data_IF_187881850055
#
_entry.id   IF_187881850055
#
_cell.length_a   1.000
_cell.length_b   1.000
_cell.length_c   1.000
_cell.angle_alpha   90.00
_cell.angle_beta   90.00
_cell.angle_gamma   90.00
#
_symmetry.space_group_name_H-M   'P 1'
#
loop_
_entity.id
_entity.type
_entity.pdbx_description
1 polymer ?
#
# COMPACT_ATOMS: atom_id res chain seq x y z
N UNK A 1 57.49 -31.72 -25.43
CA UNK A 1 57.35 -30.61 -24.01
C UNK A 1 57.22 -28.70 -24.81
N UNK A 2 56.06 -27.89 -25.02
CA UNK A 2 54.94 -27.86 -24.15
C UNK A 2 53.95 -27.40 -24.46
N UNK A 3 53.16 -27.93 -23.42
CA UNK A 3 50.83 -27.49 -23.64
C UNK A 3 50.88 -26.01 -22.62
N UNK A 4 50.65 -24.81 -23.52
CA UNK A 4 50.45 -23.21 -22.84
C UNK A 4 48.90 -24.00 -22.63
N UNK A 5 48.79 -24.02 -20.80
CA UNK A 5 47.31 -23.57 -20.09
C UNK A 5 47.17 -22.24 -20.03
N UNK A 6 46.46 -22.02 -20.95
CA UNK A 6 45.65 -20.36 -20.27
C UNK A 6 44.52 -20.47 -19.23
N UNK A 7 45.75 -20.44 -17.89
CA UNK A 7 44.71 -20.06 -16.64
C UNK A 7 43.58 -18.80 -17.19
N UNK A 8 42.64 -18.78 -17.72
CA UNK A 8 41.58 -17.84 -17.77
C UNK A 8 40.98 -17.87 -16.07
N UNK A 9 41.33 -16.93 -15.47
CA UNK A 9 40.51 -17.63 -13.92
C UNK A 9 38.68 -16.96 -13.87
N UNK A 10 38.46 -18.19 -13.08
CA UNK A 10 37.10 -18.20 -12.95
C UNK A 10 36.38 -17.41 -12.06
N UNK A 11 37.10 -16.20 -11.08
CA UNK A 11 36.88 -14.91 -10.72
C UNK A 11 36.59 -13.81 -11.89
N UNK A 12 37.27 -13.87 -12.67
CA UNK A 12 36.71 -12.97 -13.41
C UNK A 12 35.30 -13.05 -14.55
N UNK A 13 35.05 -14.15 -14.36
CA UNK A 13 33.64 -14.86 -15.49
C UNK A 13 32.71 -14.61 -14.07
N UNK A 14 32.85 -15.02 -12.68
CA UNK A 14 31.77 -14.86 -11.64
C UNK A 14 31.39 -13.25 -11.33
N UNK A 15 32.30 -12.74 -11.27
CA UNK A 15 32.49 -10.98 -11.96
C UNK A 15 31.56 -10.39 -12.26
N UNK A 16 31.81 -10.69 -14.41
CA UNK A 16 31.27 -10.33 -14.91
C UNK A 16 29.42 -10.88 -14.88
N UNK A 17 29.12 -12.34 -14.32
CA UNK A 17 28.03 -12.25 -14.14
C UNK A 17 27.40 -11.74 -12.94
N UNK A 18 27.48 -11.24 -11.87
CA UNK A 18 27.55 -10.49 -10.94
C UNK A 18 27.07 -9.58 -11.53
N UNK A 19 27.94 -8.67 -12.06
CA UNK A 19 27.36 -7.13 -12.45
C UNK A 19 26.04 -6.92 -13.34
N UNK A 20 26.27 -8.26 -14.32
CA UNK A 20 24.77 -8.50 -15.54
C UNK A 20 23.53 -8.78 -14.67
N UNK A 21 23.59 -9.73 -13.52
CA UNK A 21 22.59 -9.76 -12.64
C UNK A 21 22.18 -8.79 -11.63
N UNK A 22 23.20 -7.62 -11.30
CA UNK A 22 22.94 -6.40 -10.70
C UNK A 22 22.46 -5.25 -11.86
N UNK A 23 22.61 -5.41 -12.58
CA UNK A 23 22.00 -4.56 -14.03
C UNK A 23 20.41 -5.41 -14.19
N UNK A 24 20.44 -6.08 -14.26
CA UNK A 24 19.02 -6.95 -14.37
C UNK A 24 18.66 -6.77 -13.50
N UNK A 25 18.68 -6.94 -12.26
CA UNK A 25 18.10 -6.52 -11.36
C UNK A 25 17.71 -4.93 -11.13
N UNK A 26 18.55 -4.41 -11.26
CA UNK A 26 18.47 -2.71 -11.03
C UNK A 26 16.87 -2.23 -12.08
N UNK A 27 17.30 -2.86 -13.56
CA UNK A 27 16.24 -2.55 -14.36
C UNK A 27 14.91 -3.71 -14.32
N UNK A 28 14.78 -4.36 -13.47
CA UNK A 28 13.38 -5.05 -13.35
C UNK A 28 13.00 -4.42 -12.47
N UNK A 29 13.95 -3.67 -11.35
CA UNK A 29 13.05 -2.81 -10.53
C UNK A 29 12.76 -1.82 -10.62
N UNK A 30 13.61 -1.24 -11.25
CA UNK A 30 12.96 0.27 -12.35
C UNK A 30 11.80 0.10 -12.50
N UNK A 31 11.83 -1.15 -13.70
CA UNK A 31 9.96 -1.48 -14.45
C UNK A 31 9.17 -1.76 -13.13
N UNK A 32 9.38 -2.59 -12.40
CA UNK A 32 8.26 -2.54 -11.60
C UNK A 32 7.69 -1.35 -10.85
N UNK A 33 8.86 -0.58 -10.25
CA UNK A 33 8.61 0.72 -10.05
C UNK A 33 7.86 1.57 -11.07
N UNK A 34 7.74 1.92 -12.17
CA UNK A 34 7.13 3.12 -13.09
C UNK A 34 5.66 2.15 -13.19
N UNK A 35 5.69 0.99 -13.59
CA UNK A 35 4.97 0.45 -13.72
C UNK A 35 3.37 0.91 -12.50
N UNK A 36 4.58 0.80 -11.21
CA UNK A 36 3.41 0.95 -10.56
C UNK A 36 3.24 1.83 -10.67
N UNK A 37 3.62 3.38 -10.23
CA UNK A 37 3.37 4.65 -10.31
C UNK A 37 2.56 4.72 -11.22
N UNK A 38 2.29 4.24 -12.94
CA UNK A 38 1.21 4.48 -14.16
C UNK A 38 0.10 3.99 -13.33
N UNK A 39 0.01 2.72 -12.42
CA UNK A 39 -1.45 2.47 -11.97
C UNK A 39 -1.63 3.05 -10.79
N UNK A 40 -0.97 3.98 -10.02
CA UNK A 40 -1.22 4.71 -8.86
C UNK A 40 -2.42 6.34 -9.42
N UNK A 41 -1.41 6.41 -11.21
CA UNK A 41 -2.17 7.95 -11.55
C UNK A 41 -3.32 7.88 -12.35
N UNK A 42 -4.43 6.77 -12.28
CA UNK A 42 -5.28 6.69 -12.21
C UNK A 42 -5.89 7.49 -10.45
N UNK A 43 -6.20 9.01 -10.81
CA UNK A 43 -6.71 9.74 -9.86
C UNK A 43 -8.15 8.98 -9.60
N UNK A 44 -8.19 8.78 -8.42
CA UNK A 44 -9.49 7.92 -7.82
C UNK A 44 -10.57 8.89 -8.05
N UNK A 45 -11.54 8.59 -9.12
CA UNK A 45 -12.67 9.94 -9.38
C UNK A 45 -13.10 10.14 -7.75
N UNK A 46 -13.38 11.88 -7.47
CA UNK A 46 -13.42 12.30 -6.64
C UNK A 46 -14.95 11.84 -5.87
N UNK A 47 -15.20 11.61 -4.87
CA UNK A 47 -16.71 11.49 -3.93
C UNK A 47 -18.20 11.75 -4.67
N UNK A 48 -18.16 13.50 -5.25
CA UNK A 48 -18.51 13.67 -6.26
C UNK A 48 -19.01 13.61 -7.31
N UNK A 49 -17.80 13.22 -8.58
CA UNK A 49 -17.90 12.53 -9.48
C UNK A 49 -18.35 11.31 -9.04
N UNK A 50 -18.32 10.08 -8.88
CA UNK A 50 -18.97 8.97 -8.63
C UNK A 50 -20.28 8.99 -8.53
N UNK A 51 -20.67 9.99 -7.40
CA UNK A 51 -22.52 10.38 -7.41
C UNK A 51 -22.66 10.78 -8.25
N UNK A 52 -22.03 12.03 -9.39
CA UNK A 52 -22.85 12.15 -10.59
C UNK A 52 -22.74 11.40 -11.33
N UNK A 53 -21.57 10.23 -11.86
CA UNK A 53 -21.51 9.52 -12.47
C UNK A 53 -23.06 8.19 -12.55
N UNK A 54 -23.33 8.44 -11.14
CA UNK A 54 -24.63 7.43 -10.55
C UNK A 54 -25.85 7.86 -10.54
N UNK A 55 -25.65 9.17 -10.44
CA UNK A 55 -27.45 9.97 -10.73
C UNK A 55 -27.21 10.22 -12.17
N UNK A 56 -26.31 10.52 -13.01
CA UNK A 56 -26.87 10.08 -14.48
C UNK A 56 -26.79 8.44 -15.03
N UNK A 57 -26.46 7.62 -14.33
CA UNK A 57 -26.25 6.49 -15.14
C UNK A 57 -28.40 5.90 -14.68
N UNK A 58 -28.52 6.25 -13.20
CA UNK A 58 -29.88 6.18 -12.76
C UNK A 58 -31.41 6.94 -13.43
N UNK A 59 -30.57 8.28 -13.96
CA UNK A 59 -31.61 9.24 -14.72
C UNK A 59 -32.40 9.79 -13.63
N UNK A 60 -31.56 10.10 -12.20
CA UNK A 60 -32.73 10.64 -11.03
C UNK A 60 -32.86 11.99 -11.52
N UNK A 61 -34.22 12.16 -10.74
CA UNK A 61 -34.80 13.82 -11.32
C UNK A 61 -34.06 14.33 -9.96
N UNK A 62 -33.87 15.78 -9.95
CA UNK A 62 -33.27 16.58 -9.42
C UNK A 62 -33.47 16.54 -7.65
N UNK A 63 -34.78 16.46 -7.31
CA UNK A 63 -35.40 16.19 -6.03
C UNK A 63 -35.12 14.23 -5.57
N UNK A 64 -34.90 13.59 -6.57
CA UNK A 64 -34.47 11.95 -6.06
C UNK A 64 -32.73 12.06 -5.69
N UNK A 65 -31.78 13.14 -6.41
CA UNK A 65 -30.48 13.28 -6.37
C UNK A 65 -30.33 13.99 -4.67
N UNK A 66 -31.07 15.04 -4.26
CA UNK A 66 -31.34 15.49 -3.03
C UNK A 66 -31.26 14.57 -2.13
N UNK A 67 -32.58 13.87 -2.49
CA UNK A 67 -32.72 12.45 -1.71
C UNK A 67 -31.73 11.85 -1.13
N UNK A 68 -31.26 11.12 -2.02
CA UNK A 68 -30.14 9.77 -1.94
C UNK A 68 -28.75 10.93 -1.43
N UNK A 69 -28.79 12.22 -1.97
CA UNK A 69 -27.37 12.64 -1.32
C UNK A 69 -27.53 12.58 0.03
N UNK A 70 -28.82 13.39 0.90
CA UNK A 70 -29.25 13.08 2.06
C UNK A 70 -28.65 11.92 2.62
N UNK A 71 -29.85 11.00 2.22
CA UNK A 71 -29.13 9.44 2.52
C UNK A 71 -28.07 9.21 2.66
N UNK A 72 -26.75 9.41 2.08
CA UNK A 72 -25.38 9.09 2.34
C UNK A 72 -24.91 9.85 3.02
N UNK A 73 -24.85 11.11 3.70
CA UNK A 73 -24.96 12.18 4.41
C UNK A 73 -25.10 11.81 5.54
N UNK A 74 -26.31 10.98 5.59
CA UNK A 74 -27.13 10.89 6.77
C UNK A 74 -26.27 9.36 7.54
N UNK A 75 -26.16 8.78 6.45
CA UNK A 75 -25.63 6.95 6.76
C UNK A 75 -23.75 7.10 6.87
N UNK A 76 -23.39 8.29 6.51
CA UNK A 76 -21.88 8.70 6.81
C UNK A 76 -22.08 9.32 8.53
N UNK A 77 -22.53 10.12 8.40
CA UNK A 77 -22.59 10.70 9.73
C UNK A 77 -23.13 9.63 10.87
N UNK A 78 -23.35 8.60 10.92
CA UNK A 78 -23.94 7.54 11.61
C UNK A 78 -22.70 6.73 11.54
N UNK A 79 -22.11 6.02 10.79
CA UNK A 79 -21.08 5.71 10.51
C UNK A 79 -19.50 6.14 11.41
N UNK A 80 -19.65 7.33 11.24
CA UNK A 80 -18.26 8.29 11.96
C UNK A 80 -18.99 8.11 13.35
N UNK A 81 -19.78 8.12 13.83
CA UNK A 81 -20.51 8.05 15.20
C UNK A 81 -20.04 6.99 15.90
N UNK A 82 -20.48 5.46 15.20
CA UNK A 82 -20.41 4.16 15.83
C UNK A 82 -18.68 4.11 15.64
N UNK A 83 -18.04 4.23 14.48
CA UNK A 83 -16.53 4.34 14.57
C UNK A 83 -16.09 5.24 16.10
N UNK A 84 -16.54 6.45 16.10
CA UNK A 84 -15.81 7.37 17.51
C UNK A 84 -16.14 6.34 18.83
N UNK A 85 -17.25 5.79 18.61
CA UNK A 85 -17.33 5.47 19.94
C UNK A 85 -16.71 4.09 19.70
N UNK A 86 -16.84 3.33 18.63
CA UNK A 86 -15.93 2.35 19.10
C UNK A 86 -14.09 1.74 19.20
N UNK A 87 -14.08 3.11 18.59
CA UNK A 87 -12.25 3.64 19.08
C UNK A 87 -11.63 3.43 20.18
N UNK A 88 -12.11 3.89 21.31
CA UNK A 88 -11.48 3.70 22.52
C UNK A 88 -11.50 2.08 22.70
N UNK A 89 -12.10 0.91 22.35
CA UNK A 89 -12.42 -0.58 22.42
C UNK A 89 -11.60 -1.00 21.39
N UNK A 90 -11.44 -0.35 20.17
CA UNK A 90 -10.30 -1.21 19.02
C UNK A 90 -9.33 -0.78 19.63
N UNK A 91 -8.91 0.03 19.96
CA UNK A 91 -7.24 0.71 20.14
C UNK A 91 -6.74 -0.11 21.89
N UNK A 92 -8.08 -0.67 22.73
CA UNK A 92 -7.55 -1.60 23.67
C UNK A 92 -7.36 -3.01 23.23
N UNK A 93 -8.20 -3.44 22.54
CA UNK A 93 -7.64 -4.60 21.36
C UNK A 93 -6.26 -4.38 21.05
N UNK A 94 -5.99 -3.59 20.38
CA UNK A 94 -4.74 -3.58 19.60
C UNK A 94 -3.26 -3.37 20.32
N UNK A 95 -3.93 -2.45 21.64
CA UNK A 95 -2.83 -2.78 22.85
C UNK A 95 -2.53 -4.00 23.11
N UNK A 96 -3.31 -4.86 23.68
CA UNK A 96 -3.46 -6.11 24.07
C UNK A 96 -2.54 -6.93 23.11
N UNK A 97 -2.92 -7.03 22.03
CA UNK A 97 -2.15 -7.83 20.84
C UNK A 97 -0.76 -6.86 20.58
N UNK A 98 -0.36 -6.10 20.64
CA UNK A 98 0.80 -5.58 21.04
C UNK A 98 1.84 -5.83 21.90
N UNK A 99 1.00 -6.38 22.92
CA UNK A 99 1.91 -6.51 24.36
C UNK A 99 2.23 -8.27 24.28
N UNK A 100 1.25 -8.69 23.88
CA UNK A 100 1.42 -10.49 23.45
C UNK A 100 2.48 -10.91 21.99
N UNK A 101 2.97 -9.54 20.77
CA UNK A 101 3.47 -9.60 20.05
C UNK A 101 5.24 -9.34 20.48
N UNK A 102 4.63 -8.53 21.49
CA UNK A 102 6.45 -8.08 22.06
C UNK A 102 6.54 -9.10 22.88
N UNK A 103 5.73 -10.51 23.41
CA UNK A 103 6.54 -11.47 24.25
C UNK A 103 7.26 -12.83 23.25
N UNK A 104 6.29 -12.96 21.90
CA UNK A 104 6.96 -13.18 20.52
C UNK A 104 7.73 -13.54 20.04
N UNK A 105 8.06 -11.72 19.65
CA UNK A 105 9.18 -11.15 18.51
C UNK A 105 10.06 -10.99 19.27
N UNK A 106 11.70 -11.15 18.35
CA UNK A 106 12.65 -10.47 19.30
C UNK A 106 12.75 -8.68 19.19
N UNK A 107 13.71 -7.71 19.98
CA UNK A 107 13.50 -6.86 20.14
C UNK A 107 13.40 -5.87 18.33
N UNK A 108 14.38 -6.71 18.06
CA UNK A 108 14.65 -6.20 16.06
C UNK A 108 13.51 -6.43 15.34
N UNK A 109 12.86 -7.69 15.70
CA UNK A 109 11.84 -7.92 14.77
C UNK A 109 10.35 -6.71 15.09
N UNK A 110 10.20 -6.50 16.68
CA UNK A 110 9.23 -5.77 17.18
C UNK A 110 9.42 -4.50 16.26
N UNK A 111 10.41 -3.61 16.12
CA UNK A 111 11.10 -2.78 16.04
C UNK A 111 10.63 -2.71 14.30
N UNK A 112 11.01 -3.40 13.47
CA UNK A 112 10.64 -3.88 12.15
C UNK A 112 8.94 -3.70 12.20
N UNK A 113 7.83 -4.25 12.80
CA UNK A 113 7.13 -4.33 12.69
C UNK A 113 6.48 -3.24 13.26
N UNK A 114 6.61 -2.14 14.21
CA UNK A 114 6.05 -1.17 14.45
C UNK A 114 6.59 0.04 13.00
N UNK A 115 7.39 -0.05 12.51
CA UNK A 115 7.49 0.88 11.45
C UNK A 115 6.63 0.60 10.31
N UNK A 116 6.65 -0.86 9.95
CA UNK A 116 5.48 -1.60 9.05
C UNK A 116 3.98 -1.08 9.31
N UNK A 117 3.97 -0.77 10.35
CA UNK A 117 2.69 -0.57 10.94
C UNK A 117 2.28 1.32 10.70
N UNK A 118 3.56 1.76 10.84
CA UNK A 118 3.16 3.26 10.70
C UNK A 118 3.25 3.82 9.40
N UNK A 119 4.22 3.06 8.76
CA UNK A 119 4.20 3.67 7.05
C UNK A 119 2.50 2.68 6.11
N UNK A 120 2.20 1.68 7.03
CA UNK A 120 0.14 1.70 6.20
C UNK A 120 -0.65 2.68 7.18
N UNK A 121 -0.01 3.12 7.71
CA UNK A 121 -1.14 4.34 8.47
C UNK A 121 -1.01 5.77 7.89
N UNK A 122 0.33 5.71 7.58
CA UNK A 122 0.57 7.15 6.51
C UNK A 122 0.30 7.05 5.22
N UNK A 123 0.32 6.29 4.33
CA UNK A 123 -0.59 5.85 3.35
C UNK A 123 -1.94 5.71 3.33
N UNK A 124 -2.76 5.67 4.33
CA UNK A 124 -4.49 5.70 4.51
C UNK A 124 -4.54 7.26 5.29
N UNK A 125 -3.72 7.55 5.96
CA UNK A 125 -3.79 9.14 5.77
C UNK A 125 -3.79 9.83 4.53
N UNK A 126 -2.83 9.97 3.86
CA UNK A 126 -2.80 10.64 2.57
C UNK A 126 -3.37 10.36 1.35
N UNK A 127 -4.39 9.18 1.49
CA UNK A 127 -5.55 8.86 0.67
C UNK A 127 -7.11 9.68 1.08
N UNK A 128 -6.45 10.46 1.84
CA UNK A 128 -8.25 11.23 2.40
C UNK A 128 -8.38 12.08 2.60
#
# INVERSE_FOLDING_TARGET
>A
MTMDRVTKSSWQVCTAAAVIFLLGFAAGALALNTYRAWRHTEAQPNQQDRFRQMSERLQLSAEQEARVRKIFDDTRSQLDALRKESEPHVQEIRRQADEHLRQALTPEQWLRFQQMRDEMSQRGRRGR
#
